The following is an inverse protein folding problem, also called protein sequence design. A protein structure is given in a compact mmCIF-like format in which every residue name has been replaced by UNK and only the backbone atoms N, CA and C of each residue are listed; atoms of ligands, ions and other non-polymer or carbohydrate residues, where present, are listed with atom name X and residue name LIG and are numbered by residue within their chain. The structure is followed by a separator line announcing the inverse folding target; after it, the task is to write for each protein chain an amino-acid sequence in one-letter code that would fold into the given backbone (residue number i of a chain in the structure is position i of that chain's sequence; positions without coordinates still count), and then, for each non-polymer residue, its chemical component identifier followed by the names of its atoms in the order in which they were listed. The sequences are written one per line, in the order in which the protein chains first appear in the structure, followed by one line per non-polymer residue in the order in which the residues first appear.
data_IF_809549903191
#
_entry.id   IF_809549903191
#
_cell.length_a   1.000
_cell.length_b   1.000
_cell.length_c   1.000
_cell.angle_alpha   90.00
_cell.angle_beta   90.00
_cell.angle_gamma   90.00
#
_symmetry.space_group_name_H-M   'P 1'
#
loop_
_entity.id
_entity.type
_entity.pdbx_description
1 polymer ?
#
# COMPACT_ATOMS: atom_id res chain seq x y z
N UNK A 1 -12.46 -32.83 -4.49
CA UNK A 1 -12.27 -32.86 -3.22
C UNK A 1 -10.82 -32.76 -2.54
N UNK A 2 -9.85 -31.80 -2.72
CA UNK A 2 -8.34 -31.66 -2.11
C UNK A 2 -8.72 -31.50 -0.74
N UNK A 3 -8.38 -31.95 0.34
CA UNK A 3 -8.01 -31.62 1.40
C UNK A 3 -6.53 -30.75 1.71
N UNK A 4 -7.16 -29.19 2.18
CA UNK A 4 -6.06 -28.79 1.91
C UNK A 4 -5.65 -28.33 3.81
N UNK A 5 -5.86 -29.33 4.32
CA UNK A 5 -5.71 -28.80 5.75
C UNK A 5 -4.27 -29.78 6.45
N UNK A 6 -3.11 -29.18 5.57
CA UNK A 6 -1.73 -28.84 5.83
C UNK A 6 -1.31 -28.54 4.91
N UNK A 7 -1.69 -27.49 4.28
CA UNK A 7 -1.05 -26.42 2.71
C UNK A 7 0.09 -25.44 3.80
N UNK A 8 1.36 -26.22 4.02
CA UNK A 8 2.07 -25.60 4.50
C UNK A 8 2.56 -24.48 3.70
N UNK A 9 2.59 -23.25 4.10
CA UNK A 9 3.08 -21.72 3.28
C UNK A 9 4.53 -21.95 3.75
N UNK A 10 5.40 -21.30 2.43
CA UNK A 10 6.48 -20.83 2.83
C UNK A 10 6.70 -19.60 4.00
N UNK A 11 7.74 -19.53 4.82
CA UNK A 11 8.65 -19.00 5.63
C UNK A 11 9.12 -17.46 5.21
N UNK A 12 8.45 -16.08 5.18
CA UNK A 12 9.41 -14.91 4.78
C UNK A 12 10.73 -14.98 5.47
N UNK A 13 11.63 -15.08 4.88
CA UNK A 13 12.86 -14.67 5.34
C UNK A 13 12.80 -13.34 6.24
N UNK A 14 12.99 -12.75 7.07
CA UNK A 14 13.06 -11.56 7.52
C UNK A 14 14.20 -10.48 6.74
N UNK A 15 13.77 -9.06 6.36
CA UNK A 15 14.51 -8.14 5.80
C UNK A 15 15.93 -7.95 6.59
N UNK A 16 15.76 -7.78 7.59
CA UNK A 16 17.17 -7.87 8.64
C UNK A 16 17.86 -8.66 8.31
N UNK A 17 17.78 -10.58 7.87
CA UNK A 17 18.74 -11.25 8.32
C UNK A 17 19.22 -11.51 6.46
N UNK A 18 19.12 -11.17 5.87
CA UNK A 18 19.35 -10.68 4.38
C UNK A 18 20.42 -9.61 4.01
N UNK A 19 21.60 -9.37 3.23
CA UNK A 19 22.80 -8.89 2.91
C UNK A 19 22.41 -8.73 1.32
N UNK A 20 22.27 -7.76 0.45
CA UNK A 20 22.62 -7.65 -0.68
C UNK A 20 24.13 -6.76 -0.93
N UNK A 21 24.95 -8.34 -1.39
CA UNK A 21 26.09 -7.71 -2.33
C UNK A 21 26.63 -7.98 -3.44
N UNK A 22 26.30 -7.00 -4.39
CA UNK A 22 26.69 -7.65 -5.83
C UNK A 22 26.91 -6.68 -6.67
N UNK A 23 27.43 -6.61 -7.79
CA UNK A 23 27.13 -5.27 -8.78
C UNK A 23 26.55 -4.78 -9.35
N UNK A 24 25.20 -5.28 -9.36
CA UNK A 24 23.44 -4.86 -10.28
C UNK A 24 22.80 -4.01 -9.18
N UNK A 25 22.35 -5.08 -8.07
CA UNK A 25 21.26 -4.23 -6.98
C UNK A 25 22.38 -3.47 -5.66
N UNK A 26 23.27 -3.36 -5.25
CA UNK A 26 23.68 -2.65 -4.08
C UNK A 26 23.88 -1.53 -4.59
N UNK A 27 24.78 -1.55 -6.08
CA UNK A 27 24.90 0.21 -6.35
C UNK A 27 23.14 1.25 -6.24
N UNK A 28 22.69 0.38 -7.31
CA UNK A 28 20.65 0.40 -6.70
C UNK A 28 20.68 1.07 -5.43
N UNK A 29 20.55 0.22 -4.69
CA UNK A 29 20.08 0.71 -3.27
C UNK A 29 20.54 1.30 -2.95
N UNK A 30 21.74 1.75 -2.90
CA UNK A 30 22.77 2.92 -2.43
C UNK A 30 22.71 3.93 -3.17
N UNK A 31 22.14 4.24 -4.34
CA UNK A 31 21.20 5.23 -4.43
C UNK A 31 20.10 5.44 -4.34
N UNK A 32 19.38 4.43 -4.12
CA UNK A 32 18.02 5.09 -3.91
C UNK A 32 17.27 5.61 -2.36
N UNK A 33 18.46 4.75 -1.10
CA UNK A 33 18.71 5.12 0.14
C UNK A 33 19.85 6.53 -0.06
N UNK A 34 20.62 6.44 0.02
CA UNK A 34 21.41 8.50 -0.60
C UNK A 34 20.82 9.32 -1.13
N UNK A 35 19.98 9.22 -2.41
CA UNK A 35 19.56 9.88 -3.00
C UNK A 35 17.91 10.11 -3.08
N UNK A 36 17.63 8.95 -3.46
CA UNK A 36 16.29 9.22 -3.74
C UNK A 36 14.69 9.52 -2.63
N UNK A 37 15.31 8.85 -1.45
CA UNK A 37 14.59 9.27 -0.01
C UNK A 37 14.68 10.40 0.01
N UNK A 38 15.76 11.19 0.40
CA UNK A 38 15.91 12.53 0.50
C UNK A 38 15.40 13.84 -0.38
N UNK A 39 15.53 13.00 -1.66
CA UNK A 39 14.81 13.72 -2.99
C UNK A 39 13.38 13.97 -2.66
N UNK A 40 12.44 12.56 -2.56
CA UNK A 40 11.25 12.37 -2.37
C UNK A 40 10.46 13.09 -1.30
N UNK A 41 11.42 13.01 0.30
CA UNK A 41 11.23 14.02 1.07
C UNK A 41 11.16 15.63 0.98
N UNK A 42 12.13 15.76 0.50
CA UNK A 42 12.08 17.29 -0.27
C UNK A 42 11.04 17.72 -1.05
N UNK A 43 11.03 17.15 -2.25
CA UNK A 43 9.62 17.63 -3.00
C UNK A 43 8.04 17.23 -2.24
N UNK A 44 8.08 16.21 -1.61
CA UNK A 44 6.51 16.52 -0.61
C UNK A 44 6.72 17.45 0.50
N UNK A 45 7.89 18.25 0.61
CA UNK A 45 8.06 19.20 1.41
C UNK A 45 7.43 20.53 1.03
N UNK A 46 8.23 20.43 -0.23
CA UNK A 46 8.29 21.60 -1.02
C UNK A 46 6.64 21.94 -1.74
N UNK A 47 6.06 20.80 -2.09
CA UNK A 47 4.64 20.69 -2.27
C UNK A 47 3.64 21.36 -0.97
N UNK A 48 3.86 21.48 -0.35
CA UNK A 48 3.27 21.50 1.09
C UNK A 48 2.77 20.68 2.03
N UNK A 49 3.32 19.04 1.49
CA UNK A 49 2.17 18.00 1.70
C UNK A 49 2.74 18.00 3.46
N UNK A 50 3.65 17.89 3.66
CA UNK A 50 4.11 17.56 5.43
C UNK A 50 3.00 18.97 6.54
N UNK A 51 3.24 20.61 6.06
CA UNK A 51 2.53 21.30 6.10
C UNK A 51 1.28 20.92 6.57
N UNK A 52 0.44 20.46 5.97
CA UNK A 52 -1.30 19.87 5.98
C UNK A 52 -1.24 19.34 7.38
N UNK A 53 -0.14 18.28 8.17
CA UNK A 53 -0.20 17.85 9.39
C UNK A 53 -0.40 19.10 10.82
N UNK A 54 0.87 19.97 10.53
CA UNK A 54 1.03 21.01 11.24
C UNK A 54 -0.29 22.01 11.10
N UNK A 55 -0.60 21.94 10.06
CA UNK A 55 -2.05 22.91 10.01
C UNK A 55 -3.68 21.99 10.84
N UNK A 56 -3.52 20.91 10.88
CA UNK A 56 -4.64 20.33 11.31
C UNK A 56 -4.62 20.11 12.84
N UNK A 57 -2.87 20.17 13.48
CA UNK A 57 -2.39 20.38 14.63
C UNK A 57 -3.11 21.92 15.12
N UNK A 58 -3.00 22.63 14.44
CA UNK A 58 -3.43 24.05 14.75
C UNK A 58 -4.71 24.50 14.33
N UNK A 59 -5.71 23.98 14.03
CA UNK A 59 -7.09 23.64 13.57
C UNK A 59 -7.37 24.61 12.92
N UNK A 60 -6.50 24.60 11.93
CA UNK A 60 -7.25 25.47 10.41
C UNK A 60 -7.61 24.73 9.53
N UNK A 61 -8.86 24.90 8.56
CA UNK A 61 -9.39 24.91 8.11
C UNK A 61 -9.24 25.43 6.04
N UNK A 62 -9.35 24.33 5.68
CA UNK A 62 -9.68 24.37 3.68
C UNK A 62 -7.81 24.79 3.55
N UNK A 63 -7.94 24.41 2.27
CA UNK A 63 -6.61 25.00 1.62
C UNK A 63 -5.43 23.46 1.24
N UNK A 64 -5.80 22.82 1.67
CA UNK A 64 -4.90 21.29 1.67
C UNK A 64 -4.13 21.56 0.78
N UNK A 65 -2.55 21.10 1.11
CA UNK A 65 -1.65 21.33 -0.06
C UNK A 65 -2.06 19.97 -0.65
N UNK A 66 -1.66 19.76 -2.41
CA UNK A 66 -1.74 18.83 -2.90
C UNK A 66 -2.93 17.84 -3.13
N UNK A 67 -3.16 16.30 -3.49
CA UNK A 67 -3.79 15.63 -3.26
C UNK A 67 -4.11 15.34 -2.29
N UNK A 68 -5.61 14.57 -1.86
CA UNK A 68 -6.02 13.93 -0.64
C UNK A 68 -4.64 12.89 -0.39
N UNK A 69 -4.22 12.19 -0.98
CA UNK A 69 -3.74 10.98 -0.62
C UNK A 69 -2.02 11.43 -0.01
N UNK A 70 -2.04 12.54 -0.20
CA UNK A 70 -0.71 13.40 0.14
C UNK A 70 -0.03 12.47 1.56
N UNK A 71 -0.98 12.58 2.52
CA UNK A 71 -0.44 11.81 3.55
C UNK A 71 -0.64 10.24 3.74
N UNK A 72 -0.91 9.68 2.43
CA UNK A 72 -0.28 8.31 2.30
C UNK A 72 0.95 8.33 1.74
N UNK A 73 1.31 9.24 1.21
CA UNK A 73 2.64 9.37 0.20
C UNK A 73 3.75 9.12 1.35
N UNK A 74 3.75 10.53 2.10
CA UNK A 74 4.42 10.83 3.52
C UNK A 74 4.57 9.60 4.29
N UNK A 75 3.88 8.72 4.88
CA UNK A 75 3.62 7.18 5.31
C UNK A 75 4.52 6.45 4.42
N UNK A 76 4.26 6.35 2.95
CA UNK A 76 5.10 5.04 2.38
C UNK A 76 6.79 5.67 2.13
N UNK A 77 6.61 7.03 1.96
CA UNK A 77 8.16 7.01 2.06
C UNK A 77 9.14 7.58 3.48
N UNK A 78 8.07 7.32 4.57
CA UNK A 78 8.85 6.50 6.15
C UNK A 78 8.70 5.18 5.99
N UNK A 79 7.66 4.49 5.54
CA UNK A 79 7.95 2.87 5.28
C UNK A 79 9.54 2.57 4.77
N UNK A 80 9.56 3.32 3.43
CA UNK A 80 11.07 2.84 2.73
C UNK A 80 11.85 3.23 3.33
N UNK A 81 12.40 4.72 3.76
CA UNK A 81 13.01 4.75 4.94
C UNK A 81 13.77 4.17 6.08
N UNK A 82 12.75 3.54 7.03
CA UNK A 82 12.69 2.91 8.10
C UNK A 82 13.77 1.55 7.35
N UNK A 83 12.84 1.10 6.59
CA UNK A 83 13.61 -0.37 6.19
C UNK A 83 15.00 0.19 5.29
N UNK A 84 15.39 0.98 4.89
CA UNK A 84 16.62 1.79 4.67
C UNK A 84 18.02 2.07 5.63
N UNK A 85 17.28 2.00 7.18
CA UNK A 85 17.84 2.10 8.19
C UNK A 85 19.09 0.65 8.29
N UNK A 86 20.60 1.04 8.40
CA UNK A 86 21.19 -0.28 8.60
C UNK A 86 21.65 -0.23 10.18
N UNK A 87 21.74 1.13 10.77
CA UNK A 87 22.67 1.74 11.94
C UNK A 87 22.19 2.56 12.63
N UNK A 88 21.58 3.02 13.57
CA UNK A 88 21.83 4.31 14.55
C UNK A 88 22.52 4.78 14.43
N UNK A 89 24.30 4.84 13.87
CA UNK A 89 25.54 5.14 13.90
C UNK A 89 25.81 5.73 12.32
N UNK A 90 25.09 5.16 11.60
CA UNK A 90 25.15 4.95 10.01
C UNK A 90 24.02 6.39 9.66
N UNK A 91 22.87 5.91 10.24
CA UNK A 91 21.24 7.04 10.23
C UNK A 91 21.03 7.76 10.65
N UNK A 92 21.54 8.37 12.16
CA UNK A 92 21.35 9.50 13.10
C UNK A 92 20.56 10.90 12.64
N UNK A 93 20.96 11.44 11.13
CA UNK A 93 20.20 12.35 10.87
C UNK A 93 19.05 11.84 10.16
N UNK A 94 18.48 10.43 9.48
CA UNK A 94 17.54 10.18 8.80
C UNK A 94 16.55 9.80 10.10
N UNK A 95 17.01 9.48 11.20
CA UNK A 95 16.52 8.70 12.10
C UNK A 95 15.87 9.97 12.88
N UNK A 96 16.34 10.78 13.19
CA UNK A 96 15.89 12.26 13.63
C UNK A 96 15.26 13.03 12.55
N UNK A 97 15.20 12.84 11.44
CA UNK A 97 14.11 13.65 10.50
C UNK A 97 13.27 12.90 10.42
N UNK A 98 13.28 11.56 10.76
CA UNK A 98 11.91 10.65 10.36
C UNK A 98 11.19 10.80 11.86
N UNK A 99 11.94 10.55 12.82
CA UNK A 99 11.52 11.40 14.43
C UNK A 99 10.70 12.62 14.70
N UNK A 100 10.62 13.66 13.73
CA UNK A 100 10.35 15.11 13.62
C UNK A 100 8.75 14.73 12.79
N UNK A 101 9.01 13.93 11.32
CA UNK A 101 7.55 13.83 10.78
C UNK A 101 6.63 13.04 11.50
N UNK A 102 7.23 11.58 12.18
CA UNK A 102 6.40 11.27 13.06
C UNK A 102 5.63 12.12 14.29
N UNK A 103 6.54 13.06 15.01
CA UNK A 103 5.89 13.95 15.74
C UNK A 103 4.85 14.69 15.20
N UNK A 104 5.12 15.45 14.26
CA UNK A 104 4.12 15.97 13.49
C UNK A 104 2.84 15.45 13.15
N UNK A 105 2.76 14.11 12.58
CA UNK A 105 2.37 13.28 12.10
C UNK A 105 1.28 12.95 13.92
N UNK A 106 2.26 12.69 14.92
CA UNK A 106 1.23 12.51 16.27
C UNK A 106 0.82 13.77 16.54
N UNK A 107 1.37 14.71 16.62
CA UNK A 107 0.80 16.05 16.87
C UNK A 107 -0.59 16.51 16.44
N UNK A 108 -0.79 15.89 15.28
CA UNK A 108 -2.17 16.56 14.05
C UNK A 108 -3.31 14.89 14.52
N UNK A 109 -2.56 14.09 15.13
CA UNK A 109 -3.63 13.03 15.14
C UNK A 109 -4.28 13.16 16.62
N UNK A 110 -3.91 14.01 17.52
CA UNK A 110 -3.89 14.30 18.98
C UNK A 110 -5.50 14.91 19.03
N UNK A 111 -5.34 15.91 17.65
CA UNK A 111 -6.52 17.07 18.04
C UNK A 111 -7.86 16.31 17.63
N UNK A 112 -7.81 15.07 17.12
CA UNK A 112 -8.83 13.96 17.14
C UNK A 112 -9.47 12.97 18.36
N UNK A 113 -10.29 13.04 18.95
CA UNK A 113 -10.58 12.16 20.30
C UNK A 113 -10.63 11.16 19.56
N UNK A 114 -11.08 10.66 18.78
CA UNK A 114 -11.14 8.99 18.19
C UNK A 114 -9.58 8.53 17.58
N UNK A 115 -8.64 9.85 17.49
CA UNK A 115 -7.47 9.36 17.27
C UNK A 115 -7.57 9.35 15.20
N UNK A 116 -8.79 10.01 14.36
CA UNK A 116 -8.43 9.85 12.50
C UNK A 116 -7.61 10.56 12.12
N UNK A 117 -7.14 10.64 11.73
CA UNK A 117 -5.76 11.70 10.97
C UNK A 117 -5.95 11.25 9.41
N UNK A 118 -6.41 11.98 8.69
CA UNK A 118 -6.62 12.22 7.59
C UNK A 118 -6.95 13.95 7.07
N UNK A 119 -5.48 14.61 6.48
CA UNK A 119 -5.44 16.15 6.70
C UNK A 119 -6.42 16.45 5.70
N UNK A 120 -6.52 15.99 4.43
CA UNK A 120 -7.55 16.61 3.51
C UNK A 120 -8.96 16.46 3.97
N UNK A 121 -9.54 15.38 4.73
CA UNK A 121 -10.73 15.78 5.34
C UNK A 121 -10.85 16.62 6.55
N UNK A 122 -10.11 16.41 7.01
CA UNK A 122 -9.95 17.35 8.24
C UNK A 122 -9.97 19.00 8.23
N UNK A 123 -9.12 19.15 7.10
CA UNK A 123 -8.83 20.62 6.93
C UNK A 123 -10.33 20.93 5.87
N UNK A 124 -11.00 20.10 4.54
CA UNK A 124 -11.27 20.59 3.87
C UNK A 124 -12.54 19.91 4.00
N UNK A 125 -12.99 19.05 4.30
CA UNK A 125 -14.46 18.34 4.43
C UNK A 125 -14.46 17.64 5.37
N UNK A 126 -14.42 17.79 7.22
CA UNK A 126 -14.36 17.14 8.40
C UNK A 126 -15.95 16.28 8.48
N UNK A 127 -16.92 17.20 7.96
CA UNK A 127 -17.89 16.13 7.95
C UNK A 127 -18.06 14.98 7.51
N UNK A 128 -17.82 14.39 6.17
CA UNK A 128 -17.21 13.51 5.23
C UNK A 128 -16.41 12.61 5.19
N UNK A 129 -15.84 12.10 6.52
CA UNK A 129 -14.94 11.16 6.94
C UNK A 129 -15.61 9.77 6.10
N UNK A 130 -14.69 9.17 5.41
CA UNK A 130 -14.49 7.82 4.82
C UNK A 130 -15.64 8.19 3.43
N UNK A 131 -16.74 9.39 3.27
CA UNK A 131 -16.70 9.33 2.54
C UNK A 131 -18.72 8.99 2.88
N UNK A 132 -18.96 9.69 3.87
CA UNK A 132 -20.21 10.18 4.89
C UNK A 132 -20.69 11.06 3.96
N UNK A 133 -21.91 11.50 4.75
CA UNK A 133 -22.33 12.75 4.21
C UNK A 133 -22.60 13.43 3.11
N UNK A 134 -21.85 12.69 2.03
CA UNK A 134 -22.31 13.29 0.73
C UNK A 134 -20.38 13.52 0.54
N UNK A 135 -19.50 12.81 0.89
CA UNK A 135 -18.25 12.83 0.63
C UNK A 135 -18.23 11.64 -0.73
N UNK A 136 -17.03 11.56 -0.90
CA UNK A 136 -16.20 11.29 -2.15
C UNK A 136 -15.31 9.83 -1.43
N UNK A 137 -15.43 8.98 -1.08
CA UNK A 137 -14.44 7.96 -0.73
C UNK A 137 -13.18 7.49 -1.72
N UNK A 138 -13.94 7.67 -3.03
CA UNK A 138 -12.74 7.42 -4.00
C UNK A 138 -11.85 8.37 -4.41
N UNK A 139 -12.31 9.94 -3.59
CA UNK A 139 -11.41 10.91 -3.69
C UNK A 139 -10.42 11.01 -2.59
N UNK A 140 -11.19 11.17 -1.39
CA UNK A 140 -10.79 11.49 0.18
C UNK A 140 -9.83 10.71 0.23
N UNK A 141 -9.83 9.25 -0.34
CA UNK A 141 -8.26 8.09 0.45
C UNK A 141 -8.60 7.80 2.09
N UNK A 142 -9.21 8.38 2.54
CA UNK A 142 -9.31 8.24 4.33
C UNK A 142 -8.66 6.86 4.45
N UNK A 143 -9.27 5.79 4.10
CA UNK A 143 -8.82 4.16 4.12
C UNK A 143 -7.85 4.18 3.56
N UNK A 144 -7.20 4.83 2.41
CA UNK A 144 -5.78 4.51 1.81
C UNK A 144 -4.69 4.91 2.33
N UNK A 145 -5.02 6.11 3.40
CA UNK A 145 -3.99 6.90 4.05
C UNK A 145 -3.97 6.05 5.38
N UNK A 146 -5.27 5.52 5.91
CA UNK A 146 -5.20 5.05 7.36
C UNK A 146 -4.01 3.51 7.48
N UNK A 147 -4.25 3.00 5.77
CA UNK A 147 -3.38 2.06 5.53
C UNK A 147 -1.77 1.89 5.55
N UNK A 148 -1.86 3.39 4.99
CA UNK A 148 -0.34 3.46 4.43
C UNK A 148 0.19 3.81 6.05
N UNK A 149 -0.74 4.46 6.75
CA UNK A 149 -0.32 4.84 8.34
C UNK A 149 0.50 3.10 8.84
N UNK A 150 -0.59 2.52 8.86
CA UNK A 150 -0.37 1.26 9.47
C UNK A 150 1.00 0.90 8.69
N UNK A 151 1.12 0.61 7.63
CA UNK A 151 2.41 0.00 6.89
C UNK A 151 3.84 0.78 7.76
N UNK A 152 3.75 1.69 7.72
CA UNK A 152 5.05 2.63 7.90
C UNK A 152 5.19 2.86 9.36
N UNK A 153 4.35 2.18 10.13
CA UNK A 153 4.14 2.45 11.85
C UNK A 153 4.97 0.65 12.08
N UNK A 154 4.28 0.21 11.31
CA UNK A 154 4.97 -1.45 11.38
C UNK A 154 6.63 -1.80 10.94
N UNK A 155 6.87 -1.04 9.90
CA UNK A 155 7.97 -1.13 9.21
C UNK A 155 8.74 -0.11 10.22
N UNK A 156 8.67 1.25 10.48
CA UNK A 156 9.20 2.00 11.48
C UNK A 156 9.44 1.40 12.90
N UNK A 157 8.94 0.57 13.34
CA UNK A 157 8.96 -0.26 14.71
C UNK A 157 9.80 -1.58 14.72
N UNK A 158 10.03 -2.01 13.66
CA UNK A 158 10.62 -3.28 13.25
C UNK A 158 12.29 -2.75 12.68
N UNK A 159 12.34 -1.18 12.37
CA UNK A 159 13.50 -1.10 12.31
C UNK A 159 14.14 -0.43 13.24
N UNK A 160 13.47 0.22 14.60
CA UNK A 160 14.08 0.92 15.65
C UNK A 160 13.63 0.94 16.60
N UNK A 161 12.78 -0.37 16.89
CA UNK A 161 11.87 -0.44 18.14
C UNK A 161 10.88 0.66 19.06
N UNK A 162 11.12 1.52 17.95
CA UNK A 162 9.96 2.91 18.56
C UNK A 162 8.65 2.37 18.35
N UNK A 163 7.89 2.50 19.30
CA UNK A 163 6.45 2.34 19.21
C UNK A 163 5.43 3.55 19.01
N UNK A 164 6.50 4.72 18.75
CA UNK A 164 5.34 5.83 18.69
C UNK A 164 4.79 5.84 17.65
N UNK A 165 5.04 5.78 16.59
CA UNK A 165 4.03 5.83 15.58
C UNK A 165 3.09 4.62 15.12
N UNK A 166 3.23 3.55 15.80
CA UNK A 166 2.63 2.11 16.10
C UNK A 166 1.53 2.76 16.72
N UNK A 167 1.59 3.23 18.10
CA UNK A 167 0.52 3.31 18.73
C UNK A 167 -0.74 4.67 18.17
N UNK A 168 -0.03 5.49 17.00
CA UNK A 168 -1.39 6.46 16.57
C UNK A 168 -1.74 5.37 15.45
N UNK A 169 -1.01 4.43 14.71
CA UNK A 169 -1.79 3.53 13.70
C UNK A 169 -2.69 2.72 14.89
N UNK A 170 -2.60 1.94 16.12
CA UNK A 170 -2.99 1.35 16.50
C UNK A 170 -4.24 1.98 17.09
N UNK A 171 -4.29 3.32 17.22
CA UNK A 171 -5.39 4.17 17.69
C UNK A 171 -6.48 4.16 16.63
N UNK A 172 -5.94 4.52 15.40
CA UNK A 172 -6.60 5.40 14.44
C UNK A 172 -7.15 3.62 13.99
N UNK A 173 -6.52 2.33 13.49
CA UNK A 173 -6.90 1.00 13.28
C UNK A 173 -8.40 0.92 14.21
N UNK A 174 -7.85 0.99 15.48
CA UNK A 174 -9.13 0.68 16.69
C UNK A 174 -10.08 1.40 16.26
N UNK A 175 -10.23 2.77 16.10
CA UNK A 175 -11.05 3.60 15.63
C UNK A 175 -11.79 3.17 14.21
N UNK A 176 -11.44 2.86 13.21
CA UNK A 176 -11.82 2.14 12.07
C UNK A 176 -12.86 0.49 12.69
N UNK A 177 -12.13 -0.04 13.58
CA UNK A 177 -12.73 -1.76 14.08
C UNK A 177 -13.94 -0.93 14.96
N UNK A 178 -14.11 0.23 15.52
CA UNK A 178 -15.60 0.24 16.22
C UNK A 178 -16.66 0.78 15.24
N UNK A 179 -15.94 2.18 14.00
CA UNK A 179 -17.11 2.39 12.93
C UNK A 179 -17.67 1.51 11.66
N UNK A 180 -16.42 0.70 11.40
CA UNK A 180 -16.40 -0.47 10.22
C UNK A 180 -16.87 -1.72 10.37
N UNK A 181 -17.70 -2.42 10.06
CA UNK A 181 -18.36 -3.74 10.07
C UNK A 181 -19.64 -4.45 9.82
N UNK A 182 -20.04 -5.38 9.88
CA UNK A 182 -21.49 -5.96 9.99
C UNK A 182 -22.40 -5.08 10.85
N UNK A 183 -23.47 -4.79 10.65
CA UNK A 183 -24.30 -4.25 11.85
C UNK A 183 -24.22 -4.92 13.22
N UNK A 184 -24.20 -3.65 14.14
CA UNK A 184 -25.06 -2.62 13.85
C UNK A 184 -23.87 -1.29 13.92
N UNK A 185 -22.70 -1.69 13.25
CA UNK A 185 -21.55 -1.19 12.43
C UNK A 185 -21.65 -0.54 11.13
N UNK A 186 -20.71 0.34 10.81
CA UNK A 186 -21.18 0.69 9.59
C UNK A 186 -20.78 0.41 7.99
N UNK A 187 -21.30 -0.36 6.61
CA UNK A 187 -20.80 -0.82 6.20
C UNK A 187 -20.15 -0.30 5.26
N UNK A 188 -18.75 0.17 5.30
CA UNK A 188 -17.92 1.18 4.40
C UNK A 188 -16.56 0.77 4.19
N UNK A 189 -16.51 0.59 2.94
CA UNK A 189 -15.21 -0.71 2.27
C UNK A 189 -14.16 0.56 1.52
N UNK A 190 -12.91 0.06 1.65
CA UNK A 190 -12.10 0.80 0.52
C UNK A 190 -12.59 1.17 -0.47
N UNK A 191 -12.37 3.02 -1.00
CA UNK A 191 -12.28 2.99 -2.10
C UNK A 191 -10.86 2.78 -3.09
N UNK A 192 -9.78 2.65 -2.31
CA UNK A 192 -8.72 2.27 -2.82
C UNK A 192 -8.05 1.26 -1.95
N UNK A 193 -7.35 0.36 -2.24
CA UNK A 193 -7.49 -1.06 -1.51
C UNK A 193 -5.79 -1.13 -1.26
N UNK A 194 -5.53 -1.60 -0.12
CA UNK A 194 -3.86 -1.39 0.55
C UNK A 194 -4.08 -1.89 2.40
N UNK A 195 -5.14 -1.21 2.53
CA UNK A 195 -5.55 -0.83 4.07
C UNK A 195 -5.65 -2.43 4.76
N UNK A 196 -6.31 -3.49 3.44
CA UNK A 196 -6.94 -4.60 4.11
C UNK A 196 -5.20 -5.52 4.30
N UNK A 197 -4.31 -5.51 3.53
CA UNK A 197 -2.98 -6.30 3.64
C UNK A 197 -2.78 -5.47 4.82
N UNK A 198 -2.32 -4.70 5.43
CA UNK A 198 -1.60 -3.52 6.21
C UNK A 198 -2.56 -4.13 7.49
N UNK A 199 -3.90 -4.14 7.86
CA UNK A 199 -4.31 -4.37 9.43
C UNK A 199 -3.86 -6.12 9.52
N UNK A 200 -3.39 -6.97 7.91
CA UNK A 200 -3.44 -8.40 8.06
C UNK A 200 -1.78 -8.10 9.28
N UNK A 201 -0.79 -7.12 8.66
CA UNK A 201 0.32 -7.00 9.07
C UNK A 201 0.22 -6.66 10.17
N UNK A 202 -0.41 -5.43 10.53
CA UNK A 202 -0.71 -5.16 11.98
C UNK A 202 -1.17 -6.36 13.28
N UNK A 203 -2.43 -7.26 12.53
CA UNK A 203 -2.41 -8.18 13.32
C UNK A 203 -1.32 -9.43 13.11
N UNK A 204 -0.58 -9.64 12.71
CA UNK A 204 0.99 -10.23 13.13
C UNK A 204 1.87 -9.72 13.87
N UNK A 205 2.36 -8.64 13.53
CA UNK A 205 2.96 -7.98 14.78
C UNK A 205 2.40 -7.96 16.07
N UNK A 206 1.35 -7.78 16.38
CA UNK A 206 0.70 -7.71 18.03
C UNK A 206 0.41 -9.36 18.22
N UNK A 207 0.33 -10.13 17.25
CA UNK A 207 0.16 -11.77 17.59
C UNK A 207 2.01 -12.17 17.36
N UNK A 208 3.25 -11.84 16.86
CA UNK A 208 4.16 -12.71 16.68
C UNK A 208 5.19 -12.00 18.04
N UNK A 209 4.72 -10.52 18.27
CA UNK A 209 5.65 -10.11 19.24
C UNK A 209 4.67 -9.93 20.71
N UNK A 210 4.56 -10.63 21.49
CA UNK A 210 3.60 -10.92 22.76
C UNK A 210 4.45 -9.90 23.94
N UNK A 211 5.82 -9.52 23.86
CA UNK A 211 6.19 -8.35 24.91
C UNK A 211 5.66 -7.08 24.27
N UNK A 212 5.92 -6.67 22.62
CA UNK A 212 5.29 -5.40 22.06
C UNK A 212 3.95 -4.93 22.87
N UNK A 213 3.03 -6.44 22.93
CA UNK A 213 1.61 -6.12 22.69
C UNK A 213 1.48 -5.70 24.05
N UNK A 214 2.09 -6.96 25.06
CA UNK A 214 1.76 -6.67 26.62
C UNK A 214 2.34 -5.42 27.13
N UNK A 215 3.54 -4.79 26.26
CA UNK A 215 4.38 -3.27 27.41
C UNK A 215 2.98 -2.24 26.63
N UNK A 216 2.42 -2.28 24.96
CA UNK A 216 2.07 -0.91 24.87
C UNK A 216 0.65 -1.14 24.64
N UNK A 217 0.29 -2.10 23.86
CA UNK A 217 -0.97 -2.71 23.76
C UNK A 217 -2.24 -3.99 24.40
N UNK A 218 -1.78 -3.54 25.77
CA UNK A 218 -2.71 -4.89 26.61
C UNK A 218 -3.78 -5.18 26.78
N UNK A 219 -4.34 -3.99 26.31
CA UNK A 219 -6.01 -4.21 26.35
C UNK A 219 -6.80 -4.39 24.54
N UNK A 220 -5.47 -4.43 23.81
CA UNK A 220 -6.12 -4.20 22.32
C UNK A 220 -6.21 -5.67 21.96
N UNK A 221 -7.45 -6.26 21.12
CA UNK A 221 -7.53 -7.40 20.67
C UNK A 221 -7.02 -7.34 19.34
N UNK A 222 -6.24 -7.93 18.96
CA UNK A 222 -5.78 -7.83 17.34
C UNK A 222 -6.74 -8.20 16.12
N UNK A 223 -7.41 -9.41 16.88
CA UNK A 223 -8.13 -10.10 16.16
C UNK A 223 -8.97 -9.25 15.39
N UNK A 224 -9.97 -7.74 16.00
CA UNK A 224 -10.30 -7.52 15.46
C UNK A 224 -9.89 -6.72 13.55
N UNK A 225 -8.76 -6.65 13.77
CA UNK A 225 -8.08 -6.08 12.69
C UNK A 225 -7.77 -7.26 11.61
N UNK A 226 -7.73 -7.96 11.70
CA UNK A 226 -7.78 -9.46 10.93
C UNK A 226 -9.12 -9.79 10.39
N UNK A 227 -10.39 -9.27 11.86
CA UNK A 227 -11.97 -9.06 11.02
C UNK A 227 -12.35 -8.18 9.98
N UNK A 228 -11.73 -7.12 10.42
CA UNK A 228 -12.03 -5.41 9.69
C UNK A 228 -11.54 -5.82 8.13
N UNK A 229 -9.97 -6.38 8.40
CA UNK A 229 -9.75 -6.98 6.70
C UNK A 229 -10.71 -7.94 5.86
N UNK A 230 -10.86 -8.79 6.98
CA UNK A 230 -12.04 -10.15 6.17
C UNK A 230 -13.06 -8.95 5.69
N UNK A 231 -14.14 -8.43 6.87
CA UNK A 231 -15.01 -7.48 6.19
C UNK A 231 -14.64 -6.88 5.15
N UNK A 232 -13.29 -5.98 5.09
CA UNK A 232 -13.59 -5.20 3.62
C UNK A 232 -13.27 -5.96 2.64
N UNK A 233 -12.96 -7.47 2.52
CA UNK A 233 -12.89 -8.26 1.18
C UNK A 233 -13.94 -8.88 1.48
N UNK A 234 -14.90 -9.35 1.97
CA UNK A 234 -15.79 -10.56 1.93
C UNK A 234 -17.29 -9.09 1.21
N UNK A 235 -17.17 -8.03 1.79
CA UNK A 235 -17.90 -7.12 1.71
C UNK A 235 -18.28 -6.05 0.37
N UNK A 236 -16.80 -6.50 -0.12
CA UNK A 236 -16.71 -5.53 -1.70
C UNK A 236 -17.35 -6.62 -2.28
N UNK A 237 -18.27 -5.47 -4.04
CA UNK A 237 -19.60 -5.69 -4.20
C UNK A 237 -21.01 -6.13 -3.82
N UNK A 238 -20.74 -5.70 -2.05
CA UNK A 238 -22.12 -6.27 -1.68
C UNK A 238 -22.33 -4.23 -1.40
N UNK A 239 -23.44 -4.13 -1.80
CA UNK A 239 -24.29 -2.67 -1.97
C UNK A 239 -25.33 -2.45 -1.32
N UNK A 240 -25.66 -3.91 -0.45
CA UNK A 240 -26.76 -3.69 0.27
C UNK A 240 -26.19 -2.64 1.78
N UNK A 241 -27.06 -1.67 1.81
CA UNK A 241 -26.77 -0.80 3.27
C UNK A 241 -25.57 0.11 2.94
N UNK A 242 -24.53 -0.50 2.43
CA UNK A 242 -23.09 0.45 1.73
C UNK A 242 -23.71 2.17 2.45
N UNK A 243 -22.67 2.65 3.54
CA UNK A 243 -22.74 3.73 3.85
C UNK A 243 -22.06 5.16 3.45
N UNK A 244 -20.96 4.47 2.69
CA UNK A 244 -19.49 5.19 2.21
C UNK A 244 -20.12 5.60 0.35
N UNK A 245 -20.09 7.09 0.08
CA UNK A 245 -20.51 7.08 -1.13
C UNK A 245 -19.01 7.65 -2.43
N UNK A 246 -19.09 7.04 -3.27
CA UNK A 246 -20.49 6.74 -4.12
C UNK A 246 -20.64 5.35 -3.51
N UNK A 247 -21.73 4.70 -3.47
CA UNK A 247 -22.47 3.59 -2.63
C UNK A 247 -21.93 2.24 -3.61
N UNK A 248 -22.11 2.76 -5.18
CA UNK A 248 -21.78 1.54 -5.89
C UNK A 248 -20.24 2.18 -6.93
N UNK A 249 -19.04 2.18 -6.15
CA UNK A 249 -17.46 2.18 -6.73
C UNK A 249 -17.75 1.55 -8.70
N UNK A 250 -17.80 0.46 -8.77
CA UNK A 250 -17.66 0.21 -10.00
C UNK A 250 -16.34 -0.39 -9.91
N UNK A 251 -16.13 -1.01 -11.60
CA UNK A 251 -15.16 -1.47 -12.05
C UNK A 251 -14.04 -1.03 -11.60
N UNK A 252 -13.69 0.39 -11.43
CA UNK A 252 -12.62 1.06 -11.01
C UNK A 252 -11.90 0.74 -9.62
N UNK A 253 -12.39 0.59 -8.73
CA UNK A 253 -12.62 -0.12 -7.37
C UNK A 253 -13.01 -1.53 -6.99
N UNK A 254 -13.00 -2.00 -8.31
CA UNK A 254 -13.59 -3.52 -8.02
C UNK A 254 -14.61 -3.64 -7.21
N UNK A 255 -15.26 -3.13 -7.19
CA UNK A 255 -16.77 -3.05 -6.71
C UNK A 255 -17.87 -3.19 -7.26
N UNK A 256 -17.66 -3.56 -8.35
CA UNK A 256 -18.97 -3.89 -9.35
C UNK A 256 -19.18 -4.93 -8.92
N UNK A 257 -18.94 -6.45 -8.32
CA UNK A 257 -19.45 -7.77 -8.23
C UNK A 257 -18.82 -8.23 -6.89
N UNK A 258 -19.67 -8.97 -5.54
CA UNK A 258 -18.99 -9.93 -4.99
C UNK A 258 -17.67 -10.22 -5.12
N UNK A 259 -16.90 -9.94 -4.35
CA UNK A 259 -15.24 -10.71 -4.48
C UNK A 259 -15.44 -11.77 -5.05
N UNK A 260 -15.87 -13.14 -4.33
CA UNK A 260 -15.55 -14.28 -5.15
C UNK A 260 -16.15 -14.40 -6.27
N UNK A 261 -17.19 -13.83 -6.89
CA UNK A 261 -17.85 -13.64 -8.21
C UNK A 261 -17.18 -12.70 -9.61
N UNK A 262 -15.86 -12.53 -8.92
CA UNK A 262 -15.05 -12.04 -10.10
C UNK A 262 -14.21 -12.67 -10.67
N UNK A 263 -14.54 -12.85 -12.24
CA UNK A 263 -14.08 -13.29 -13.03
C UNK A 263 -12.62 -13.20 -13.48
N UNK A 264 -12.40 -11.64 -13.71
CA UNK A 264 -11.10 -11.50 -14.60
C UNK A 264 -10.78 -10.42 -13.38
N UNK A 265 -9.37 -9.44 -13.94
CA UNK A 265 -8.78 -8.14 -13.43
C UNK A 265 -9.19 -7.04 -14.19
N UNK A 266 -10.18 -6.26 -13.55
CA UNK A 266 -10.34 -5.53 -14.04
C UNK A 266 -10.33 -4.26 -13.46
N UNK A 267 -10.86 -2.72 -14.26
CA UNK A 267 -10.18 -1.40 -13.55
C UNK A 267 -9.24 -0.74 -12.97
N UNK A 268 -9.28 0.14 -12.26
CA UNK A 268 -7.42 0.80 -12.21
C UNK A 268 -6.78 -0.18 -11.53
N UNK A 269 -5.90 -0.54 -12.52
CA UNK A 269 -5.01 -1.77 -11.67
C UNK A 269 -3.84 -1.55 -10.62
N UNK A 270 -3.78 -0.32 -10.00
CA UNK A 270 -3.57 -0.34 -8.20
C UNK A 270 -3.84 -0.76 -7.40
N UNK A 271 -5.18 -0.46 -7.60
CA UNK A 271 -6.48 -0.75 -6.75
C UNK A 271 -6.85 -2.19 -6.27
N UNK A 272 -7.08 -2.67 -7.90
CA UNK A 272 -6.61 -4.22 -7.89
C UNK A 272 -5.83 -5.27 -7.67
N UNK A 273 -4.60 -4.98 -7.49
CA UNK A 273 -3.28 -5.78 -7.26
C UNK A 273 -2.87 -5.38 -6.03
N UNK A 274 -3.51 -4.07 -5.17
CA UNK A 274 -3.39 -3.53 -3.46
C UNK A 274 -4.93 -4.87 -3.03
N UNK A 275 -6.06 -4.75 -3.71
CA UNK A 275 -6.98 -5.56 -3.04
C UNK A 275 -6.86 -6.77 -3.12
N UNK A 276 -6.10 -7.52 -4.40
CA UNK A 276 -5.76 -9.30 -4.25
C UNK A 276 -4.44 -8.89 -3.95
N UNK A 277 -3.70 -8.22 -3.24
CA UNK A 277 -2.52 -8.73 -2.39
C UNK A 277 -3.13 -9.02 -1.01
N UNK A 278 -3.97 -7.98 -0.44
CA UNK A 278 -5.26 -7.65 0.81
C UNK A 278 -5.96 -9.58 0.75
N UNK A 279 -6.30 -10.07 -0.52
CA UNK A 279 -6.97 -10.83 -0.26
C UNK A 279 -6.37 -11.89 -0.31
N UNK A 280 -4.87 -12.50 -0.75
CA UNK A 280 -4.58 -13.37 -0.51
C UNK A 280 -3.43 -13.73 1.18
N UNK A 281 -3.42 -12.03 1.66
CA UNK A 281 -3.11 -11.71 2.72
C UNK A 281 -3.86 -12.47 3.61
N UNK A 282 -5.22 -12.12 3.77
CA UNK A 282 -6.13 -12.47 4.65
C UNK A 282 -6.22 -14.10 4.28
N UNK A 283 -6.28 -14.44 3.36
CA UNK A 283 -6.64 -15.88 3.01
C UNK A 283 -5.60 -16.67 4.13
N UNK A 284 -4.34 -16.01 4.27
CA UNK A 284 -3.24 -17.34 4.38
C UNK A 284 -3.17 -16.88 6.45
N UNK A 285 -4.06 -15.59 6.66
CA UNK A 285 -4.50 -15.90 8.08
C UNK A 285 -5.84 -16.17 8.80
N UNK A 286 -6.34 -16.55 7.71
CA UNK A 286 -8.16 -17.25 8.05
C UNK A 286 -8.16 -18.39 7.63
N UNK A 287 -7.14 -19.10 6.82
CA UNK A 287 -7.38 -20.49 6.34
C UNK A 287 -8.21 -20.20 4.99
N UNK A 288 -9.03 -19.26 4.81
CA UNK A 288 -10.19 -19.23 3.96
C UNK A 288 -10.04 -19.94 2.48
N UNK A 289 -10.27 -21.04 2.28
CA UNK A 289 -9.90 -21.67 0.83
C UNK A 289 -10.48 -20.95 -0.28
N UNK A 290 -11.65 -20.62 -0.21
CA UNK A 290 -12.30 -19.91 -1.01
C UNK A 290 -11.69 -18.37 -1.50
N UNK A 291 -11.14 -17.77 -0.82
CA UNK A 291 -10.10 -16.61 -0.91
C UNK A 291 -8.37 -17.00 -1.60
N UNK A 292 -8.02 -18.41 -1.20
CA UNK A 292 -6.75 -18.80 -2.39
C UNK A 292 -7.36 -19.19 -3.56
N UNK A 293 -8.22 -19.86 -3.95
CA UNK A 293 -9.14 -20.38 -5.26
C UNK A 293 -9.41 -19.11 -6.06
N UNK A 294 -9.63 -18.11 -5.70
CA UNK A 294 -10.36 -16.59 -6.26
C UNK A 294 -9.33 -16.20 -6.29
N UNK A 295 -8.14 -15.67 -5.70
CA UNK A 295 -6.44 -15.18 -5.96
C UNK A 295 -5.64 -16.07 -6.78
N UNK A 296 -5.73 -17.50 -6.63
CA UNK A 296 -5.14 -18.06 -8.09
C UNK A 296 -5.68 -17.75 -10.14
N UNK A 297 -7.28 -17.63 -9.36
CA UNK A 297 -8.24 -17.15 -10.64
C UNK A 297 -7.52 -16.07 -11.25
N UNK A 298 -7.82 -15.02 -10.19
CA UNK A 298 -7.33 -13.73 -10.78
C UNK A 298 -5.76 -14.03 -11.04
N UNK A 299 -4.79 -13.86 -10.42
CA UNK A 299 -3.16 -14.33 -10.81
C UNK A 299 -3.68 -14.89 -12.26
N UNK A 300 -3.91 -16.11 -12.74
CA UNK A 300 -3.84 -16.55 -14.23
C UNK A 300 -4.62 -15.72 -14.39
N UNK A 301 -5.82 -15.23 -14.49
CA UNK A 301 -6.46 -13.63 -15.74
C UNK A 301 -5.43 -12.48 -15.59
N UNK A 302 -4.77 -11.95 -15.15
CA UNK A 302 -3.80 -11.04 -15.50
C UNK A 302 -2.54 -11.50 -15.93
N UNK A 303 -1.72 -12.64 -15.71
CA UNK A 303 -0.44 -13.03 -15.99
C UNK A 303 -0.59 -14.00 -17.57
N UNK A 304 -1.61 -14.11 -18.00
CA UNK A 304 -1.78 -15.28 -19.16
C UNK A 304 -2.15 -14.37 -20.08
N UNK A 305 -2.86 -13.31 -19.90
CA UNK A 305 -3.82 -12.37 -20.36
C UNK A 305 -4.15 -10.91 -20.40
N UNK A 306 -3.21 -10.28 -19.49
CA UNK A 306 -3.28 -8.59 -19.06
C UNK A 306 -1.94 -8.22 -19.17
N UNK A 307 -0.52 -9.17 -18.83
CA UNK A 307 0.73 -8.73 -19.03
C UNK A 307 1.40 -8.73 -19.90
N UNK A 308 2.24 -6.98 -20.08
CA UNK A 308 2.86 -6.74 -21.47
C UNK A 308 4.52 -7.40 -21.04
N UNK A 309 5.22 -8.10 -22.16
CA UNK A 309 6.67 -8.02 -21.89
C UNK A 309 7.55 -7.73 -20.70
N UNK A 310 7.37 -6.40 -20.34
CA UNK A 310 8.10 -5.98 -19.23
C UNK A 310 7.76 -5.94 -18.23
N UNK A 311 6.95 -7.09 -17.65
CA UNK A 311 6.31 -7.39 -16.49
C UNK A 311 4.75 -6.28 -15.97
N UNK A 312 4.78 -5.04 -17.04
CA UNK A 312 3.65 -4.12 -16.70
C UNK A 312 2.53 -4.77 -16.88
N UNK A 313 1.40 -3.90 -15.95
CA UNK A 313 0.16 -4.46 -16.03
C UNK A 313 -0.31 -2.71 -16.14
N UNK A 314 -1.80 -2.77 -17.35
CA UNK A 314 -2.80 -1.63 -17.40
C UNK A 314 -2.46 -1.02 -18.92
N UNK A 315 -3.48 -1.36 -19.43
CA UNK A 315 -3.71 -1.32 -20.62
C UNK A 315 -4.17 0.19 -21.27
N UNK A 316 -4.63 0.93 -20.08
CA UNK A 316 -5.69 1.80 -20.37
C UNK A 316 -4.64 2.75 -19.75
N UNK A 317 -5.26 4.14 -20.41
CA UNK A 317 -4.82 5.36 -19.82
C UNK A 317 -6.09 5.77 -18.77
N UNK A 318 -7.09 5.95 -19.57
CA UNK A 318 -8.08 6.58 -19.22
C UNK A 318 -8.25 5.68 -17.78
N UNK A 319 -8.77 6.02 -16.21
CA UNK A 319 -8.73 5.55 -15.51
C UNK A 319 -7.47 4.40 -14.74
N UNK A 320 -6.53 4.64 -15.83
CA UNK A 320 -4.95 3.55 -15.57
C UNK A 320 -5.46 2.39 -14.89
N UNK A 321 -6.40 1.60 -16.37
CA UNK A 321 -6.93 0.67 -15.97
C UNK A 321 -6.67 -1.16 -16.81
N UNK A 322 -6.73 -1.97 -16.40
CA UNK A 322 -6.74 -3.15 -17.32
C UNK A 322 -7.40 -2.74 -18.18
N UNK A 323 -6.77 -3.46 -19.38
CA UNK A 323 -7.53 -3.44 -20.85
C UNK A 323 -8.19 -4.82 -20.96
N UNK A 324 -9.10 -4.89 -21.99
CA UNK A 324 -9.33 -6.64 -22.63
C UNK A 324 -8.40 -7.34 -22.45
N UNK A 325 -8.86 -8.70 -22.26
CA UNK A 325 -8.15 -10.09 -22.45
C UNK A 325 -7.68 -10.11 -23.75
N UNK A 326 -5.90 -10.44 -23.83
CA UNK A 326 -4.93 -10.00 -24.97
C UNK A 326 -5.14 -8.42 -25.50
N UNK A 327 -5.82 -7.16 -24.99
CA UNK A 327 -5.45 -5.87 -25.18
C UNK A 327 -4.30 -5.56 -24.69
N UNK A 328 -2.84 -5.74 -25.09
CA UNK A 328 -1.58 -5.41 -24.97
C UNK A 328 -1.07 -4.03 -25.78
N UNK A 329 -1.11 -3.58 -25.70
CA UNK A 329 -0.65 -1.88 -26.84
C UNK A 329 0.57 -1.95 -26.51
N UNK A 330 1.56 -1.52 -27.05
CA UNK A 330 2.86 -1.07 -26.95
C UNK A 330 2.91 0.57 -26.63
N UNK A 331 2.06 1.24 -26.07
CA UNK A 331 1.80 2.69 -26.19
C UNK A 331 0.94 2.73 -24.57
N UNK A 332 0.80 1.53 -24.16
CA UNK A 332 0.06 0.98 -22.95
C UNK A 332 0.64 2.03 -21.77
N UNK A 333 -0.35 2.44 -20.19
CA UNK A 333 -0.11 3.13 -19.51
C UNK A 333 1.02 2.86 -18.62
N UNK A 334 1.00 1.24 -18.22
CA UNK A 334 2.08 0.40 -17.47
C UNK A 334 2.81 1.49 -16.28
N UNK A 335 2.00 1.40 -14.97
CA UNK A 335 2.08 2.56 -14.16
C UNK A 335 3.18 1.68 -13.39
N UNK A 336 4.13 2.24 -12.66
CA UNK A 336 5.45 1.88 -11.79
C UNK A 336 4.53 1.26 -10.49
N UNK A 337 3.70 1.65 -9.72
CA UNK A 337 2.85 0.98 -8.93
C UNK A 337 2.37 0.32 -9.41
N UNK A 338 2.07 -0.01 -10.48
CA UNK A 338 0.78 -1.37 -10.78
C UNK A 338 1.71 -2.29 -11.25
N UNK A 339 3.17 -2.27 -11.57
CA UNK A 339 3.86 -3.22 -12.12
C UNK A 339 4.50 -3.66 -10.49
N UNK A 340 4.90 -2.57 -9.38
CA UNK A 340 5.15 -2.89 -7.76
C UNK A 340 3.47 -3.68 -6.81
N UNK A 341 2.21 -3.00 -7.25
CA UNK A 341 1.53 -3.66 -6.93
C UNK A 341 1.44 -5.00 -6.99
N UNK A 342 1.27 -5.74 -8.77
CA UNK A 342 1.66 -6.65 -9.00
C UNK A 342 2.82 -7.84 -8.16
N UNK A 343 3.92 -7.09 -8.03
CA UNK A 343 5.35 -7.66 -7.44
C UNK A 343 4.75 -7.98 -5.89
N UNK A 344 3.97 -6.88 -4.99
CA UNK A 344 3.23 -8.01 -3.75
C UNK A 344 2.81 -8.40 -3.37
N UNK A 345 1.51 -8.53 -4.76
CA UNK A 345 1.08 -9.63 -4.79
C UNK A 345 1.57 -11.30 -5.30
N UNK A 346 2.41 -10.98 -6.15
CA UNK A 346 3.41 -11.80 -6.77
C UNK A 346 4.05 -12.59 -5.43
N UNK A 347 4.60 -12.37 -4.46
CA UNK A 347 5.43 -12.19 -3.44
C UNK A 347 4.51 -12.90 -2.88
N UNK A 348 3.09 -12.47 -2.35
CA UNK A 348 2.42 -13.21 -1.46
C UNK A 348 1.83 -14.56 -1.97
N UNK A 349 1.84 -14.51 -3.02
CA UNK A 349 1.55 -15.72 -3.95
C UNK A 349 2.57 -16.81 -3.85
N UNK A 350 3.84 -16.53 -4.03
CA UNK A 350 4.67 -17.52 -3.66
C UNK A 350 4.63 -17.79 -2.00
N UNK A 351 4.43 -17.14 -1.22
CA UNK A 351 4.27 -17.66 0.10
C UNK A 351 2.84 -18.52 0.48
N UNK A 352 2.03 -18.46 -0.03
CA UNK A 352 0.62 -18.88 0.31
C UNK A 352 1.25 -20.23 -0.82
N UNK A 353 1.53 -20.95 -1.95
CA UNK A 353 1.87 -21.60 -2.84
C UNK A 353 3.14 -22.37 -3.70
N UNK A 354 4.13 -21.91 -2.72
CA UNK A 354 5.40 -22.26 -3.11
C UNK A 354 5.56 -22.70 -4.07
N UNK A 355 5.08 -21.88 -4.95
CA UNK A 355 5.32 -21.93 -6.74
C UNK A 355 6.23 -20.77 -7.02
N UNK A 356 7.47 -20.86 -7.76
CA UNK A 356 8.04 -20.40 -8.63
C UNK A 356 7.58 -19.22 -9.97
N UNK A 357 6.62 -19.53 -10.11
CA UNK A 357 5.97 -19.38 -11.48
C UNK A 357 5.47 -17.93 -11.03
N UNK A 358 5.35 -17.37 -9.75
CA UNK A 358 5.07 -16.37 -8.84
C UNK A 358 5.66 -15.67 -9.20
N UNK A 359 6.93 -15.54 -8.50
CA UNK A 359 8.59 -15.10 -8.87
C UNK A 359 9.17 -14.85 -10.28
N UNK A 360 9.01 -15.58 -11.36
CA UNK A 360 8.92 -15.58 -12.57
C UNK A 360 8.94 -14.05 -12.52
N UNK A 361 7.21 -13.40 -12.64
CA UNK A 361 6.45 -12.64 -12.71
C UNK A 361 7.47 -11.51 -12.34
N UNK A 362 7.38 -11.35 -10.73
CA UNK A 362 7.93 -11.13 -10.03
C UNK A 362 9.38 -10.15 -10.26
N UNK A 363 10.37 -11.03 -10.61
CA UNK A 363 11.31 -10.84 -11.14
C UNK A 363 11.01 -10.18 -12.54
N UNK A 364 10.88 -10.33 -13.54
CA UNK A 364 10.03 -9.70 -14.96
C UNK A 364 10.03 -8.61 -14.63
N UNK A 365 8.86 -7.66 -13.71
CA UNK A 365 8.25 -6.76 -13.18
C UNK A 365 9.91 -5.85 -12.79
N UNK A 366 10.34 -6.60 -11.88
CA UNK A 366 11.55 -5.77 -10.78
C UNK A 366 12.69 -4.99 -11.75
N UNK A 367 12.85 -6.23 -12.84
CA UNK A 367 14.16 -5.96 -13.60
C UNK A 367 14.07 -4.86 -14.98
N UNK A 368 12.47 -4.91 -15.17
CA UNK A 368 12.16 -4.31 -15.67
C UNK A 368 11.44 -3.01 -15.75
N UNK A 369 10.09 -3.43 -15.73
CA UNK A 369 8.58 -2.30 -15.55
C UNK A 369 9.01 -1.55 -14.41
N UNK A 370 9.55 -1.82 -12.92
CA UNK A 370 9.70 -0.97 -11.98
C UNK A 370 11.16 -0.06 -11.73
N UNK A 371 12.33 -0.79 -12.41
CA UNK A 371 13.55 -0.10 -12.54
C UNK A 371 13.24 0.69 -13.39
N UNK A 372 12.74 0.75 -14.17
CA UNK A 372 12.53 1.57 -15.44
C UNK A 372 11.80 2.73 -14.82
N UNK A 373 10.79 2.83 -13.75
CA UNK A 373 10.35 3.99 -13.14
C UNK A 373 11.35 5.26 -12.27
N UNK A 374 12.84 4.57 -12.18
CA UNK A 374 13.79 6.01 -11.70
C UNK A 374 14.73 6.21 -12.58
N UNK A 375 15.51 7.16 -12.69
CA UNK A 375 16.70 7.17 -13.47
C UNK A 375 17.65 6.75 -12.23
N UNK A 376 18.67 6.28 -13.28
CA UNK A 376 19.77 6.10 -12.60
C UNK A 376 20.81 7.12 -11.18
N UNK A 377 20.55 8.30 -11.60
CA UNK A 377 20.88 9.09 -10.64
C UNK A 377 19.99 9.27 -9.65
N UNK A 378 18.95 8.37 -9.53
CA UNK A 378 17.59 8.46 -8.49
C UNK A 378 16.97 9.43 -8.00
N UNK A 379 16.69 10.46 -8.79
CA UNK A 379 15.93 11.85 -8.75
C UNK A 379 14.99 12.25 -9.74
N UNK A 380 14.49 11.31 -10.46
CA UNK A 380 13.99 11.45 -11.35
C UNK A 380 12.73 10.18 -11.70
N UNK A 381 11.99 10.37 -12.41
CA UNK A 381 10.55 9.34 -12.16
C UNK A 381 9.87 9.44 -13.58
N UNK A 382 9.44 8.31 -13.43
CA UNK A 382 8.05 7.59 -14.46
C UNK A 382 7.00 7.31 -13.48
N UNK A 383 5.81 7.95 -13.76
CA UNK A 383 4.77 7.48 -14.01
C UNK A 383 4.39 5.96 -14.56
N UNK A 384 4.34 6.19 -16.21
CA UNK A 384 3.72 5.49 -17.32
C UNK A 384 5.25 4.69 -17.68
N UNK A 385 5.25 3.75 -18.45
CA UNK A 385 6.09 2.73 -18.64
C UNK A 385 5.94 2.04 -20.30
N UNK A 386 5.64 2.95 -21.11
CA UNK A 386 5.35 2.34 -22.54
C UNK A 386 6.61 1.29 -23.36
N UNK A 387 6.29 0.61 -23.75
CA UNK A 387 7.21 -0.22 -24.57
C UNK A 387 7.57 0.70 -26.19
N UNK A 388 6.77 1.87 -26.46
CA UNK A 388 6.72 2.55 -27.53
C UNK A 388 7.24 3.85 -27.13
N UNK A 389 8.18 4.60 -27.50
CA UNK A 389 7.91 5.71 -27.04
C UNK A 389 8.52 6.62 -28.72
N UNK A 390 7.75 7.91 -28.98
CA UNK A 390 7.81 9.08 -30.05
C UNK A 390 9.26 9.74 -30.03
N UNK A 391 9.82 9.61 -28.71
CA UNK A 391 11.02 10.69 -27.91
C UNK A 391 10.55 11.97 -27.06
N UNK A 392 8.85 11.77 -26.86
CA UNK A 392 8.45 12.92 -26.03
C UNK A 392 8.32 12.76 -24.90
N UNK A 393 8.02 11.39 -24.12
CA UNK A 393 7.80 10.70 -22.67
C UNK A 393 9.70 10.61 -22.29
N UNK A 394 9.68 11.69 -21.29
CA UNK A 394 10.97 11.44 -20.47
C UNK A 394 10.15 11.86 -18.87
N UNK A 395 11.39 11.08 -18.17
CA UNK A 395 11.31 11.37 -16.31
C UNK A 395 11.04 12.71 -16.19
N UNK A 396 10.12 12.58 -15.50
CA UNK A 396 9.57 13.90 -14.72
C UNK A 396 10.84 14.04 -13.87
N UNK A 397 11.13 15.47 -13.13
CA UNK A 397 11.43 15.62 -11.61
C UNK A 397 10.69 15.79 -10.81
N UNK A 398 9.56 15.69 -10.79
CA UNK A 398 8.24 15.68 -9.57
C UNK A 398 6.50 15.76 -10.35
N UNK A 399 5.51 14.90 -10.33
CA UNK A 399 4.31 14.82 -11.17
C UNK A 399 3.60 15.31 -9.92
N UNK A 400 2.83 15.98 -10.07
CA UNK A 400 1.21 16.64 -9.39
C UNK A 400 0.41 15.32 -8.27
N UNK A 401 0.51 14.37 -9.08
CA UNK A 401 0.16 13.04 -7.97
C UNK A 401 1.29 12.29 -8.17
N UNK A 402 2.30 12.27 -7.07
CA UNK A 402 3.78 11.61 -7.27
C UNK A 402 3.56 10.00 -6.66
N UNK A 403 2.60 9.15 -6.46
CA UNK A 403 2.08 7.78 -5.89
C UNK A 403 3.28 7.16 -6.50
N UNK A 404 4.05 6.96 -7.60
CA UNK A 404 4.98 6.01 -7.89
C UNK A 404 6.58 6.49 -7.49
N UNK A 405 7.18 7.71 -7.25
CA UNK A 405 8.46 7.34 -5.98
C UNK A 405 8.21 7.02 -5.02
N UNK A 406 7.51 7.38 -3.81
CA UNK A 406 7.53 6.79 -2.50
C UNK A 406 7.25 4.99 -2.84
N UNK A 407 6.31 4.66 -3.72
CA UNK A 407 6.40 3.10 -3.95
C UNK A 407 7.32 2.49 -4.15
N UNK A 408 8.00 3.01 -5.29
CA UNK A 408 9.60 2.50 -5.98
C UNK A 408 10.43 2.23 -4.34
N UNK A 409 9.96 3.72 -4.13
CA UNK A 409 11.30 3.17 -2.74
C UNK A 409 10.90 1.85 -1.75
N UNK A 410 9.50 2.02 -1.23
CA UNK A 410 9.25 0.75 -0.51
C UNK A 410 9.25 -0.84 -1.06
N UNK A 411 9.32 -1.27 -2.31
CA UNK A 411 9.83 -2.30 -2.80
C UNK A 411 11.48 -2.82 -2.85
N UNK A 412 11.93 -1.60 -2.95
CA UNK A 412 13.46 -1.34 -3.30
C UNK A 412 13.93 -1.66 -1.89
N UNK A 413 13.14 -0.82 -0.70
CA UNK A 413 13.99 -0.85 0.83
C UNK A 413 13.41 -2.86 1.17
N UNK A 414 12.14 -3.08 0.55
CA UNK A 414 11.53 -4.33 1.35
C UNK A 414 12.46 -5.61 0.31
N UNK A 415 13.19 -5.47 -0.86
CA UNK A 415 13.85 -6.00 -2.30
C UNK A 415 14.65 -7.39 -1.45
N UNK A 416 14.72 -7.55 -0.29
CA UNK A 416 15.77 -8.65 0.32
C UNK A 416 14.63 -9.42 0.85
N UNK A 417 13.56 -9.19 1.24
CA UNK A 417 12.27 -10.31 1.62
C UNK A 417 11.77 -10.68 0.05
N UNK A 418 12.12 -10.54 -1.29
CA UNK A 418 11.63 -11.44 -2.01
C UNK A 418 12.39 -12.38 -2.48
N UNK A 419 14.01 -12.01 -1.66
CA UNK A 419 14.98 -13.17 -2.72
C UNK A 419 14.96 -14.72 -1.39
N UNK A 420 14.09 -14.62 -0.13
CA UNK A 420 14.32 -16.17 0.11
C UNK A 420 12.76 -16.06 0.95
N UNK A 421 12.45 -17.72 1.37
CA UNK A 421 11.19 -18.11 1.73
C UNK A 421 11.32 -19.38 2.63
#
# INVERSE_FOLDING_TARGET
MNNHENQKYLSAVPHQAVSIDDGFWSPKLKTLREITVDDVFTKLENSGAMSNFDRVRDEKTGGHAGAPWFDGLIYETICAASDFLESRDADGQRLEKLDKYIGQIIDAQENDPDGFISTFTQLTCPENRWGENGGNALWQHDLFNAGCLVEAAVHYYLATGKADLLKAAVKFAGYLCEVMGYPPKKNIIPGHSLPEKALVELYRVLTDEPDLKMKYFPDVDANKFLELADFWISNRGQHKDRMNYPRYMGEYAQDHRPMLEQEEAVGHVVRATFLYNGLIAVAMATGKQQYFDISAKLWDNVTEKKLHLNGGVGAIHYEEKFGYEYQLPNNAYLETCAAIGLSFWGRNMNLAFADARYMDVVEMALYNGILSGVSLDGNKYFYLNPLISDGSHHRWDWHWCPCCPPMLLKIMSDLKSFIYS
#
